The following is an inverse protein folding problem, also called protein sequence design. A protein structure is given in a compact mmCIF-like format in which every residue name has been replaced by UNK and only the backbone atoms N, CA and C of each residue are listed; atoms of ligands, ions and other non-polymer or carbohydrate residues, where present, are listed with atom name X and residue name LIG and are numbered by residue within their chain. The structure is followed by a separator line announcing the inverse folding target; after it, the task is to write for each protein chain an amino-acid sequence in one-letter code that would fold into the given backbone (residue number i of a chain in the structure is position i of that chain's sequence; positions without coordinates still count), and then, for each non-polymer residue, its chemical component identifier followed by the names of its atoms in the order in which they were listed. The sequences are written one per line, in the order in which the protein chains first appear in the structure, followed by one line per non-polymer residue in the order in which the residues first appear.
data_IF_667883633059
#
_entry.id   IF_667883633059
#
_cell.length_a   1.000
_cell.length_b   1.000
_cell.length_c   1.000
_cell.angle_alpha   90.00
_cell.angle_beta   90.00
_cell.angle_gamma   90.00
#
_symmetry.space_group_name_H-M   'P 1'
#
loop_
_entity.id
_entity.type
_entity.pdbx_description
1 polymer ?
#
# COMPACT_ATOMS: atom_id res chain seq x y z
N UNK A 1 -4.50 -13.78 20.37
CA UNK A 1 -5.08 -13.10 19.04
C UNK A 1 -4.20 -13.02 18.21
N UNK A 2 -4.66 -13.43 16.97
CA UNK A 2 -3.65 -13.70 15.98
C UNK A 2 -4.47 -12.95 15.05
N UNK A 3 -3.20 -11.57 14.76
CA UNK A 3 -3.43 -10.84 13.30
C UNK A 3 -3.00 -11.32 12.52
N UNK A 4 -3.46 -11.51 11.08
CA UNK A 4 -2.87 -12.19 9.89
C UNK A 4 -3.02 -10.97 8.71
N UNK A 5 -2.00 -11.13 8.35
CA UNK A 5 -0.99 -9.97 6.61
C UNK A 5 -1.47 -10.20 5.61
N UNK A 6 -1.71 -9.07 4.74
CA UNK A 6 -1.12 -9.32 3.16
C UNK A 6 -1.12 -8.49 2.36
N UNK A 7 -0.24 -8.95 1.62
CA UNK A 7 0.02 -7.99 0.55
C UNK A 7 0.49 -9.09 -0.86
N UNK A 8 0.68 -8.38 -2.11
CA UNK A 8 0.72 -9.11 -3.77
C UNK A 8 2.44 -9.55 -3.97
N UNK A 9 2.92 -8.01 -3.43
CA UNK A 9 4.27 -8.13 -3.73
C UNK A 9 5.21 -8.41 -2.68
N UNK A 10 6.33 -9.31 -2.70
CA UNK A 10 7.50 -9.86 -1.47
C UNK A 10 7.66 -8.22 -1.32
N UNK A 11 8.34 -7.43 -1.59
CA UNK A 11 9.16 -6.04 -1.28
C UNK A 11 7.98 -5.38 -0.23
N UNK A 12 6.74 -4.82 -0.62
CA UNK A 12 5.95 -4.51 -0.10
C UNK A 12 5.19 -5.27 0.83
N UNK A 13 5.03 -6.42 1.30
CA UNK A 13 4.65 -7.21 1.90
C UNK A 13 5.75 -6.85 3.30
N UNK A 14 7.26 -7.03 2.94
CA UNK A 14 8.47 -6.95 4.19
C UNK A 14 7.95 -5.42 4.34
N UNK A 15 7.29 -4.42 3.79
CA UNK A 15 7.88 -3.04 4.17
C UNK A 15 6.58 -2.86 5.16
N UNK A 16 5.46 -3.46 4.70
CA UNK A 16 3.89 -3.19 5.71
C UNK A 16 4.25 -4.13 6.77
N UNK A 17 4.65 -5.41 7.00
CA UNK A 17 5.01 -5.91 8.30
C UNK A 17 6.08 -5.31 9.00
N UNK A 18 7.33 -4.49 8.56
CA UNK A 18 8.06 -4.14 9.44
C UNK A 18 7.14 -2.32 10.10
N UNK A 19 6.29 -2.00 9.30
CA UNK A 19 5.55 -1.05 10.08
C UNK A 19 4.61 -1.14 10.72
N UNK A 20 3.69 -2.80 10.92
CA UNK A 20 3.03 -3.28 11.85
C UNK A 20 3.33 -3.53 12.80
N UNK A 21 5.04 -4.07 12.41
CA UNK A 21 6.10 -4.38 13.83
C UNK A 21 6.14 -3.17 14.71
N UNK A 22 6.25 -2.39 14.10
CA UNK A 22 6.48 -1.02 15.11
C UNK A 22 5.52 -0.37 16.06
N UNK A 23 4.03 -0.65 15.45
CA UNK A 23 3.10 -1.02 16.59
C UNK A 23 2.87 -2.29 17.68
N UNK A 24 3.59 -3.09 17.35
CA UNK A 24 4.09 -3.75 18.83
C UNK A 24 2.87 -4.98 18.38
N UNK A 25 2.45 -4.95 17.11
CA UNK A 25 1.31 -6.76 17.24
C UNK A 25 2.10 -7.64 16.46
N UNK A 26 1.52 -9.04 17.22
CA UNK A 26 2.13 -9.78 16.31
C UNK A 26 1.32 -10.82 15.72
N UNK A 27 1.68 -10.93 14.58
CA UNK A 27 0.71 -11.43 13.43
C UNK A 27 1.79 -12.11 12.96
N UNK A 28 0.58 -13.45 11.59
CA UNK A 28 1.06 -13.88 10.95
C UNK A 28 0.70 -13.41 9.19
N UNK A 29 1.78 -13.53 8.03
CA UNK A 29 1.54 -13.58 6.73
C UNK A 29 1.26 -14.89 6.15
N UNK A 30 -0.12 -14.01 5.37
CA UNK A 30 -0.32 -15.34 4.35
C UNK A 30 -1.17 -14.28 3.32
N UNK A 31 -0.37 -15.43 1.68
CA UNK A 31 -0.78 -14.99 0.64
C UNK A 31 -2.50 -14.40 0.43
N UNK A 32 -2.80 -13.69 -0.18
CA UNK A 32 -4.34 -13.54 -0.74
C UNK A 32 -3.55 -13.90 -2.44
N UNK A 33 -4.93 -13.80 -2.89
CA UNK A 33 -5.26 -14.54 -4.17
C UNK A 33 -6.39 -14.09 -4.48
N UNK A 34 -6.32 -13.31 -5.22
CA UNK A 34 -7.63 -11.78 -5.83
C UNK A 34 -7.31 -11.93 -7.05
N UNK A 35 -8.36 -11.30 -7.90
CA UNK A 35 -8.28 -10.28 -9.21
C UNK A 35 -7.93 -8.86 -9.11
N UNK A 36 -7.04 -8.44 -9.41
CA UNK A 36 -6.61 -7.06 -9.18
C UNK A 36 -6.83 -6.19 -10.41
N UNK A 37 -7.39 -6.99 -11.10
CA UNK A 37 -7.99 -5.84 -12.25
C UNK A 37 -9.15 -4.91 -12.17
N UNK A 38 -8.39 -3.39 -12.27
CA UNK A 38 -9.54 -2.78 -12.39
C UNK A 38 -11.04 -2.24 -13.46
N UNK A 39 -11.91 -2.16 -12.69
CA UNK A 39 -13.11 -2.18 -13.22
C UNK A 39 -13.11 -0.88 -13.89
N UNK A 40 -14.31 -0.90 -14.55
CA UNK A 40 -14.61 0.40 -15.55
C UNK A 40 -15.10 1.68 -15.07
N UNK A 41 -14.06 2.72 -15.08
CA UNK A 41 -14.48 3.90 -14.35
C UNK A 41 -14.16 4.09 -12.89
N UNK A 42 -13.18 2.91 -11.95
CA UNK A 42 -13.20 2.87 -10.80
C UNK A 42 -12.53 3.84 -10.37
N UNK A 43 -12.44 4.20 -8.94
CA UNK A 43 -12.14 5.93 -8.56
C UNK A 43 -10.59 5.08 -8.12
N UNK A 44 -9.55 5.45 -8.14
CA UNK A 44 -8.22 5.01 -7.08
C UNK A 44 -8.30 4.82 -5.81
N UNK A 45 -8.82 5.28 -4.95
CA UNK A 45 -9.44 5.08 -3.99
C UNK A 45 -10.48 3.90 -3.39
N UNK A 46 -11.51 3.99 -4.25
CA UNK A 46 -12.55 2.84 -4.34
C UNK A 46 -11.54 1.47 -4.81
N UNK A 47 -11.11 1.48 -5.87
CA UNK A 47 -9.98 0.47 -5.73
C UNK A 47 -9.14 -0.23 -5.15
N UNK A 48 -8.22 0.36 -4.30
CA UNK A 48 -7.33 -0.05 -3.41
C UNK A 48 -8.43 -0.54 -2.16
N UNK A 49 -10.06 0.62 -2.22
CA UNK A 49 -10.38 -0.12 -0.95
C UNK A 49 -10.92 -1.51 -1.01
N UNK A 50 -11.72 -1.90 -2.30
CA UNK A 50 -11.92 -3.00 -3.03
C UNK A 50 -10.94 -4.19 -2.88
N UNK A 51 -10.16 -3.62 -3.21
CA UNK A 51 -8.84 -4.66 -2.87
C UNK A 51 -8.61 -5.18 -1.76
N UNK A 52 -8.07 -4.53 -0.70
CA UNK A 52 -8.07 -4.43 0.16
C UNK A 52 -8.97 -5.45 1.02
N UNK A 53 -10.55 -4.94 0.94
CA UNK A 53 -11.63 -5.46 1.38
C UNK A 53 -11.61 -7.25 0.49
N UNK A 54 -11.21 -7.33 -0.60
CA UNK A 54 -11.41 -8.82 -1.36
C UNK A 54 -10.08 -9.65 -0.58
N UNK A 55 -9.30 -9.22 -0.23
CA UNK A 55 -7.97 -9.82 0.03
C UNK A 55 -8.10 -10.10 1.99
N UNK A 56 -8.48 -9.28 2.77
CA UNK A 56 -9.39 -9.69 3.60
C UNK A 56 -10.41 -10.75 4.23
N UNK A 57 -11.01 -10.63 3.19
CA UNK A 57 -12.48 -11.66 2.83
C UNK A 57 -11.38 -12.87 2.21
N UNK A 58 -11.29 -12.97 1.45
CA UNK A 58 -10.48 -14.33 0.68
C UNK A 58 -9.41 -15.09 2.12
N UNK A 59 -9.24 -14.52 2.69
CA UNK A 59 -8.35 -14.72 3.67
C UNK A 59 -9.42 -15.15 5.04
N UNK A 60 -10.05 -14.49 5.32
CA UNK A 60 -10.58 -14.61 6.54
C UNK A 60 -11.91 -15.90 6.17
N UNK A 61 -12.21 -16.16 5.35
CA UNK A 61 -12.80 -17.53 4.39
C UNK A 61 -12.57 -18.39 4.85
N UNK A 62 -11.10 -18.31 4.29
CA UNK A 62 -10.07 -19.79 4.70
C UNK A 62 -9.05 -20.36 6.19
N UNK A 63 -9.89 -19.16 6.85
CA UNK A 63 -8.88 -19.60 8.40
C UNK A 63 -9.95 -20.68 9.03
N UNK A 64 -11.21 -20.08 9.18
CA UNK A 64 -12.38 -21.28 9.83
C UNK A 64 -12.03 -20.94 11.13
N UNK A 65 -11.26 -20.22 11.85
CA UNK A 65 -11.17 -20.26 12.93
C UNK A 65 -11.62 -19.12 13.77
N UNK A 66 -12.60 -19.19 15.05
CA UNK A 66 -13.59 -18.51 15.82
C UNK A 66 -12.63 -17.05 16.73
N UNK A 67 -13.14 -16.03 16.31
CA UNK A 67 -12.16 -14.92 16.48
C UNK A 67 -10.40 -14.48 15.58
N UNK A 68 -10.79 -15.26 14.51
CA UNK A 68 -9.23 -14.47 14.02
C UNK A 68 -9.67 -13.46 13.45
N UNK A 69 -9.07 -12.17 13.22
CA UNK A 69 -8.74 -11.44 12.66
C UNK A 69 -8.19 -10.91 11.62
N UNK A 70 -8.34 -10.47 10.53
CA UNK A 70 -7.48 -10.11 9.48
C UNK A 70 -6.84 -8.69 8.95
N UNK A 71 -6.02 -8.49 8.92
CA UNK A 71 -5.88 -6.90 8.50
C UNK A 71 -4.97 -7.06 6.98
N UNK A 72 -5.79 -6.37 6.28
CA UNK A 72 -5.34 -6.09 4.67
C UNK A 72 -5.26 -4.98 4.23
N UNK A 73 -3.96 -4.65 3.26
CA UNK A 73 -3.93 -3.51 2.87
C UNK A 73 -3.56 -3.63 1.44
N UNK A 74 -3.91 -1.99 0.33
CA UNK A 74 -3.82 -2.18 -0.78
C UNK A 74 -3.16 -0.99 -0.89
N UNK A 75 -2.17 -0.75 -2.01
CA UNK A 75 -1.97 0.86 -2.81
C UNK A 75 -1.60 1.13 -3.76
N UNK A 76 -2.18 2.27 -4.69
CA UNK A 76 -1.79 2.53 -6.11
C UNK A 76 -1.39 4.18 -5.70
N UNK A 77 -0.84 4.24 -7.23
CA UNK A 77 -0.48 5.74 -7.46
C UNK A 77 -1.13 5.61 -8.78
N UNK A 78 -1.44 6.97 -8.39
CA UNK A 78 -2.63 7.61 -9.57
C UNK A 78 -1.86 9.50 -10.13
N UNK A 79 -2.11 9.82 -11.27
CA UNK A 79 -1.88 11.19 -11.43
C UNK A 79 -3.07 11.18 -12.63
N UNK A 80 -3.81 12.22 -12.56
CA UNK A 80 -4.89 13.08 -13.43
C UNK A 80 -6.16 11.64 -13.18
N UNK A 81 -6.38 11.23 -12.08
CA UNK A 81 -7.05 9.84 -11.57
C UNK A 81 -6.74 8.80 -12.31
N UNK A 82 -5.82 8.13 -13.36
CA UNK A 82 -5.22 7.09 -14.41
C UNK A 82 -4.50 6.45 -13.23
N UNK A 83 -4.63 5.27 -12.97
CA UNK A 83 -3.89 4.65 -12.37
C UNK A 83 -2.87 4.15 -12.27
N UNK A 84 -1.60 4.24 -12.20
CA UNK A 84 -0.50 3.74 -12.46
C UNK A 84 0.18 2.33 -11.81
N UNK A 85 0.09 1.22 -12.59
CA UNK A 85 0.28 0.15 -11.80
C UNK A 85 1.97 -0.20 -11.93
N UNK A 86 2.00 -1.46 -11.68
CA UNK A 86 3.62 -1.82 -11.98
C UNK A 86 4.43 -1.73 -13.68
N UNK A 87 4.97 -1.22 -14.14
CA UNK A 87 6.02 -1.00 -15.20
C UNK A 87 6.46 -2.35 -15.74
N UNK A 88 6.21 -2.74 -16.91
CA UNK A 88 6.60 -3.89 -17.29
C UNK A 88 7.55 -4.12 -18.52
N UNK A 89 7.93 -3.04 -18.51
CA UNK A 89 9.21 -2.53 -19.60
C UNK A 89 10.08 -1.38 -19.35
N UNK A 90 10.97 -1.26 -19.76
CA UNK A 90 11.79 0.31 -19.82
C UNK A 90 10.64 1.23 -20.50
N UNK A 91 10.12 0.87 -21.49
CA UNK A 91 9.40 1.93 -22.54
C UNK A 91 8.04 2.28 -21.27
N UNK A 92 7.51 1.49 -20.55
CA UNK A 92 6.34 1.67 -19.71
C UNK A 92 7.14 2.59 -18.61
N UNK A 93 8.38 1.86 -17.89
CA UNK A 93 8.70 2.62 -16.91
C UNK A 93 8.90 4.54 -17.18
N UNK A 94 9.12 4.62 -18.52
CA UNK A 94 10.00 5.59 -18.97
C UNK A 94 8.56 6.75 -19.16
N UNK A 95 7.55 6.03 -19.48
CA UNK A 95 6.42 6.77 -19.98
C UNK A 95 5.77 7.13 -18.41
N UNK A 96 5.98 6.26 -16.93
CA UNK A 96 5.49 6.25 -15.98
C UNK A 96 6.26 7.62 -15.16
N UNK A 97 7.13 7.49 -15.74
CA UNK A 97 8.02 8.12 -14.54
C UNK A 97 8.30 9.64 -15.17
N UNK A 98 7.96 9.54 -16.82
CA UNK A 98 7.98 10.88 -17.41
C UNK A 98 6.34 11.64 -17.10
N UNK A 99 5.52 11.19 -16.73
CA UNK A 99 4.17 11.32 -16.25
C UNK A 99 4.17 12.15 -15.05
N UNK A 100 4.98 11.68 -13.82
CA UNK A 100 5.53 11.68 -12.68
C UNK A 100 6.31 13.15 -12.20
N UNK A 101 6.98 13.16 -13.38
CA UNK A 101 8.39 14.06 -13.38
C UNK A 101 7.77 15.37 -13.41
N UNK A 102 7.99 16.62 -12.12
CA UNK A 102 7.86 17.70 -12.28
C UNK A 102 6.45 17.51 -11.84
N UNK A 103 5.81 16.79 -11.25
CA UNK A 103 4.33 16.96 -11.27
C UNK A 103 3.95 16.37 -9.61
N UNK A 104 2.90 16.70 -8.84
CA UNK A 104 1.92 16.66 -7.89
C UNK A 104 1.35 14.99 -8.53
N UNK A 105 1.64 13.57 -7.82
CA UNK A 105 0.50 13.20 -8.42
C UNK A 105 0.11 12.24 -6.57
N UNK A 106 -0.82 11.54 -6.67
CA UNK A 106 -1.30 10.82 -5.34
C UNK A 106 -1.04 9.83 -5.30
N UNK A 107 -1.30 8.97 -3.57
CA UNK A 107 -0.92 7.36 -3.51
C UNK A 107 -1.97 7.33 -2.64
N UNK A 108 -2.73 6.37 -2.82
CA UNK A 108 -3.76 5.67 -2.14
C UNK A 108 -3.33 4.52 -1.77
N UNK A 109 -3.88 4.51 -0.19
CA UNK A 109 -3.54 3.09 0.66
C UNK A 109 -4.97 2.65 0.98
N UNK A 110 -5.70 1.80 0.79
CA UNK A 110 -6.79 1.08 1.93
C UNK A 110 -5.96 0.76 2.68
N UNK A 111 -6.63 0.04 3.84
CA UNK A 111 -6.00 -0.98 5.01
C UNK A 111 -7.90 -1.53 5.66
N UNK A 112 -8.21 -2.89 5.13
CA UNK A 112 -9.41 -3.30 5.73
C UNK A 112 -8.91 -4.44 7.22
N UNK A 113 -9.91 -4.35 8.28
CA UNK A 113 -9.87 -5.15 8.99
C UNK A 113 -11.11 -5.77 9.11
N UNK A 114 -11.20 -7.30 9.39
CA UNK A 114 -11.98 -8.26 8.75
C UNK A 114 -12.53 -9.19 9.99
N UNK A 115 -13.44 -8.97 10.69
CA UNK A 115 -13.69 -10.01 12.00
C UNK A 115 -15.19 -10.57 11.76
N UNK A 116 -15.41 -11.64 12.79
CA UNK A 116 -16.48 -11.94 12.62
C UNK A 116 -17.63 -11.44 12.24
N UNK A 117 -17.69 -10.35 13.15
CA UNK A 117 -18.71 -8.83 13.09
C UNK A 117 -18.66 -7.90 11.53
N UNK A 118 -17.65 -8.30 10.81
CA UNK A 118 -17.92 -7.24 9.79
C UNK A 118 -16.51 -7.04 9.05
N UNK A 119 -16.27 -5.98 8.63
CA UNK A 119 -15.10 -5.85 7.79
C UNK A 119 -15.06 -4.14 8.17
N UNK A 120 -13.86 -3.57 8.22
CA UNK A 120 -13.63 -2.10 8.60
C UNK A 120 -12.91 -1.80 8.00
N UNK A 121 -12.86 -0.47 7.00
CA UNK A 121 -12.13 -0.12 6.03
C UNK A 121 -11.64 1.22 5.82
N UNK A 122 -10.85 1.73 5.57
CA UNK A 122 -10.03 3.23 5.83
C UNK A 122 -9.08 3.25 4.11
N UNK A 123 -9.75 4.11 3.57
CA UNK A 123 -8.60 4.80 2.30
C UNK A 123 -7.79 6.20 2.93
N UNK A 124 -6.93 6.18 2.30
CA UNK A 124 -5.40 7.60 3.34
C UNK A 124 -5.12 7.68 1.68
N UNK A 125 -5.04 8.84 1.32
CA UNK A 125 -4.71 9.65 0.42
C UNK A 125 -3.35 10.59 0.50
N UNK A 126 -2.52 10.61 0.04
CA UNK A 126 -0.94 11.19 -0.10
C UNK A 126 -1.08 12.03 -1.12
N UNK A 127 -0.52 13.40 -1.15
CA UNK A 127 0.03 13.94 -2.49
C UNK A 127 1.11 13.75 -2.40
N UNK A 128 2.45 13.30 -3.28
CA UNK A 128 3.86 13.42 -3.90
C UNK A 128 3.96 14.48 -5.03
N UNK A 129 5.11 15.23 -4.73
CA UNK A 129 5.51 16.10 -5.36
C UNK A 129 6.79 15.53 -6.05
N UNK A 130 7.55 14.82 -7.20
CA UNK A 130 8.53 14.93 -7.62
C UNK A 130 9.37 16.34 -8.07
N UNK A 131 10.24 16.12 -8.32
CA UNK A 131 11.41 17.19 -8.77
C UNK A 131 10.97 16.60 -10.54
N UNK A 132 11.78 17.82 -11.28
CA UNK A 132 11.84 17.30 -12.65
C UNK A 132 12.72 16.25 -12.75
N UNK A 133 12.75 14.92 -13.97
CA UNK A 133 13.63 14.09 -14.08
C UNK A 133 13.95 14.26 -15.21
N UNK A 134 15.04 14.70 -15.44
CA UNK A 134 15.94 14.42 -17.04
C UNK A 134 15.90 12.86 -16.99
N UNK A 135 16.27 12.54 -18.60
CA UNK A 135 15.85 11.20 -19.31
C UNK A 135 16.88 9.99 -19.16
N UNK A 136 18.14 10.76 -18.48
CA UNK A 136 19.22 9.71 -17.80
C UNK A 136 19.03 9.43 -16.50
N UNK A 137 18.13 10.34 -15.66
CA UNK A 137 18.07 9.62 -14.16
C UNK A 137 16.94 8.37 -14.27
N UNK A 138 15.97 8.83 -15.24
CA UNK A 138 14.84 8.04 -15.37
C UNK A 138 15.43 6.60 -15.72
N UNK A 139 16.31 6.84 -17.19
CA UNK A 139 17.36 5.76 -17.41
C UNK A 139 18.27 5.28 -16.58
N UNK A 140 18.87 5.52 -15.84
CA UNK A 140 19.63 5.08 -14.59
C UNK A 140 18.93 4.41 -13.62
N UNK A 141 17.71 4.93 -13.21
CA UNK A 141 16.51 4.10 -12.30
C UNK A 141 16.07 3.38 -12.54
N UNK A 142 15.85 3.16 -13.92
CA UNK A 142 14.95 1.32 -14.55
C UNK A 142 16.11 0.39 -15.14
N UNK A 143 17.46 0.89 -14.36
CA UNK A 143 18.19 0.12 -14.88
C UNK A 143 18.44 -0.95 -13.55
N UNK A 144 17.89 -0.19 -12.61
CA UNK A 144 17.91 -0.94 -11.04
C UNK A 144 16.74 -1.71 -11.13
N UNK A 145 16.84 -2.47 -9.46
CA UNK A 145 15.70 -3.58 -9.69
C UNK A 145 14.34 -2.65 -8.74
N UNK A 146 15.04 -1.77 -7.98
CA UNK A 146 13.95 -1.26 -7.43
C UNK A 146 12.42 -0.68 -8.39
N UNK A 147 12.26 -0.17 -9.36
CA UNK A 147 10.99 0.29 -9.75
C UNK A 147 9.34 -0.52 -10.47
N UNK A 148 10.48 -2.34 -10.43
CA UNK A 148 9.30 -3.14 -11.10
C UNK A 148 8.19 -3.63 -10.01
N UNK A 149 8.13 -3.76 -9.18
CA UNK A 149 7.83 -4.65 -8.21
C UNK A 149 6.63 -3.20 -7.61
N UNK A 150 6.62 -2.03 -7.82
CA UNK A 150 6.07 -1.15 -7.11
C UNK A 150 4.85 -0.23 -8.22
N UNK A 151 3.70 -0.02 -7.80
CA UNK A 151 3.06 1.00 -8.31
C UNK A 151 3.76 2.58 -8.54
N UNK A 152 3.38 2.68 -10.07
CA UNK A 152 3.84 3.94 -10.46
C UNK A 152 5.23 3.82 -10.66
N UNK A 153 5.81 2.52 -10.61
CA UNK A 153 7.61 2.34 -10.48
C UNK A 153 8.38 3.38 -9.61
N UNK A 154 8.33 3.19 -8.41
CA UNK A 154 8.86 3.73 -7.80
C UNK A 154 9.06 3.36 -5.88
N UNK A 155 10.05 3.70 -5.20
CA UNK A 155 9.75 3.10 -4.20
C UNK A 155 10.54 4.35 -3.21
N UNK A 156 9.67 5.19 -2.03
CA UNK A 156 9.72 6.32 -1.43
C UNK A 156 11.08 5.88 -0.35
N UNK A 157 11.12 4.74 0.20
CA UNK A 157 11.90 4.21 0.53
C UNK A 157 13.31 3.60 -0.13
N UNK A 158 13.57 3.84 -1.19
CA UNK A 158 14.70 3.42 -2.10
C UNK A 158 15.33 4.81 -2.84
N UNK A 159 15.76 4.43 -3.94
CA UNK A 159 17.03 5.26 -4.44
C UNK A 159 15.69 6.52 -4.94
N UNK A 160 14.51 6.17 -5.27
CA UNK A 160 13.41 7.14 -6.01
C UNK A 160 13.23 8.07 -4.77
N UNK A 161 13.38 7.83 -3.34
CA UNK A 161 13.33 8.81 -2.31
C UNK A 161 13.73 10.40 -2.59
N UNK A 162 14.99 10.37 -3.77
CA UNK A 162 15.57 11.25 -4.12
C UNK A 162 14.83 11.91 -5.37
N UNK A 163 13.83 11.44 -5.60
CA UNK A 163 12.88 12.43 -6.95
C UNK A 163 12.22 13.14 -6.29
N UNK A 164 11.62 12.77 -4.74
CA UNK A 164 10.57 13.41 -3.75
C UNK A 164 10.83 14.40 -3.46
N UNK A 165 10.21 16.04 -4.05
CA UNK A 165 10.06 17.28 -3.35
C UNK A 165 9.85 17.18 -2.12
N UNK A 166 8.33 16.68 -1.91
CA UNK A 166 7.55 16.76 -0.58
C UNK A 166 6.74 16.08 -0.65
N UNK A 167 5.44 15.85 0.47
CA UNK A 167 4.91 15.09 0.76
C UNK A 167 3.67 15.99 1.52
N UNK A 168 2.14 15.70 1.04
CA UNK A 168 1.60 16.50 1.75
C UNK A 168 0.27 15.22 2.11
N UNK A 169 0.69 14.77 3.40
CA UNK A 169 -0.43 13.65 4.39
C UNK A 169 0.62 12.45 4.83
N UNK A 170 0.35 11.40 4.63
CA UNK A 170 1.06 10.45 5.27
C UNK A 170 2.14 9.91 4.75
N UNK A 171 3.51 9.52 5.47
CA UNK A 171 4.38 9.10 4.83
C UNK A 171 4.09 7.59 5.06
N UNK A 172 3.84 7.30 6.18
CA UNK A 172 3.70 5.69 6.18
C UNK A 172 2.35 5.01 5.25
N UNK A 173 1.49 5.89 5.16
CA UNK A 173 0.48 5.43 3.64
C UNK A 173 1.45 5.78 2.28
N UNK A 174 2.35 6.59 2.14
CA UNK A 174 2.82 6.22 0.66
C UNK A 174 3.87 4.97 0.68
N UNK A 175 4.45 4.78 1.66
CA UNK A 175 5.38 3.19 2.41
C UNK A 175 4.35 2.10 1.71
N UNK A 176 2.89 2.01 2.19
CA UNK A 176 1.80 1.25 1.80
C UNK A 176 0.92 0.63 3.21
N UNK A 177 1.41 1.53 3.96
CA UNK A 177 0.69 1.22 5.56
C UNK A 177 0.47 2.16 6.27
N UNK A 178 -0.62 3.07 6.07
CA UNK A 178 -1.43 4.32 6.75
C UNK A 178 -1.67 4.18 8.51
N UNK A 179 0.04 4.04 9.14
CA UNK A 179 0.27 3.51 10.55
C UNK A 179 -1.12 4.35 11.47
N UNK A 180 -1.43 5.65 12.01
CA UNK A 180 -2.31 6.10 12.43
C UNK A 180 -3.64 5.10 12.24
N UNK A 181 -4.18 5.55 11.21
CA UNK A 181 -5.13 4.96 10.48
C UNK A 181 -5.28 3.22 10.72
N UNK A 182 -4.37 2.64 10.28
CA UNK A 182 -4.18 1.13 11.07
C UNK A 182 -3.92 1.11 12.14
N UNK A 183 -3.52 1.68 13.12
CA UNK A 183 -3.91 1.94 14.53
C UNK A 183 -5.25 1.73 15.11
N UNK A 184 -5.93 2.67 14.94
CA UNK A 184 -7.28 3.14 14.85
C UNK A 184 -8.17 1.91 14.74
N UNK A 185 -8.09 1.18 13.63
CA UNK A 185 -8.80 -0.16 13.03
C UNK A 185 -8.51 -1.20 14.03
N UNK A 186 -7.00 -1.26 14.11
CA UNK A 186 -6.90 -2.13 15.61
C UNK A 186 -7.53 -1.91 16.49
N UNK A 187 -7.37 -1.14 17.17
CA UNK A 187 -8.16 -0.53 18.73
C UNK A 187 -9.77 -0.87 18.36
N UNK A 188 -10.43 -0.60 17.64
CA UNK A 188 -11.74 -0.57 17.29
C UNK A 188 -11.75 -2.02 17.01
N UNK A 189 -11.10 -3.16 16.76
CA UNK A 189 -10.87 -4.54 16.29
C UNK A 189 -10.37 -5.39 17.67
N UNK A 190 -10.26 -4.72 18.37
CA UNK A 190 -10.13 -5.44 20.35
C UNK A 190 -8.58 -5.81 19.96
N UNK A 191 -7.78 -5.34 18.85
CA UNK A 191 -6.50 -6.04 18.71
C UNK A 191 -5.21 -5.19 19.51
N UNK A 192 -4.52 -5.11 20.53
CA UNK A 192 -3.76 -4.38 21.46
C UNK A 192 -2.43 -3.79 20.60
N UNK A 193 -2.30 -2.80 20.73
CA UNK A 193 -0.93 -2.67 20.18
C UNK A 193 0.28 -2.10 21.31
N UNK A 194 1.59 -1.74 21.17
CA UNK A 194 2.55 -1.84 22.21
C UNK A 194 1.90 0.06 23.05
N UNK A 195 1.15 1.00 21.89
CA UNK A 195 0.58 2.17 22.33
C UNK A 195 -0.65 1.99 23.81
N UNK A 196 -0.84 0.55 24.21
CA UNK A 196 -1.65 0.25 24.68
C UNK A 196 -1.19 -0.43 25.82
N UNK A 197 -0.08 -1.32 26.04
CA UNK A 197 0.23 -1.79 26.81
C UNK A 197 1.25 -1.39 27.52
N UNK A 198 0.93 -1.32 28.74
CA UNK A 198 2.20 -0.58 29.72
C UNK A 198 3.33 -1.50 29.69
N UNK A 199 4.31 -0.68 29.65
CA UNK A 199 5.82 -1.50 30.12
C UNK A 199 5.84 -2.30 30.80
#
# INVERSE_FOLDING_TARGET
IYTRWYSSAASDVYKRQELLRQLGVDFRCQPADVDETPEPGEMPGDYVERLARDKAEAVFCRQGEAGAVVLAADTTVAIDNDLLGKPRDIAEGMAMLGRLSGREHRVYTAVCLRRAGGSDCTVVETAVSFVELPEEARLAYLATEEPWDKAGGYGIQGLAGAFVRGIKGSYSNVVGLPLYETWQLLRRGGVSTRLERPS
#
